data_IF_888302339249
#
_entry.id   IF_888302339249
#
_cell.length_a   1.000
_cell.length_b   1.000
_cell.length_c   1.000
_cell.angle_alpha   90.00
_cell.angle_beta   90.00
_cell.angle_gamma   90.00
#
_symmetry.space_group_name_H-M   'P 1'
#
loop_
_entity.id
_entity.type
_entity.pdbx_description
1 polymer ?
#
# COMPACT_ATOMS: atom_id res chain seq x y z
N UNK A 1 1.73 -10.22 -12.75
CA UNK A 1 2.63 -9.65 -13.07
C UNK A 1 3.68 -9.12 -11.93
N UNK A 2 4.58 -9.10 -12.25
CA UNK A 2 5.80 -8.10 -11.31
C UNK A 2 5.33 -6.80 -10.59
N UNK A 3 4.95 -7.01 -9.53
CA UNK A 3 4.96 -5.76 -8.85
C UNK A 3 6.57 -4.94 -9.05
N UNK A 4 6.02 -3.87 -9.62
CA UNK A 4 6.50 -3.01 -10.38
C UNK A 4 6.89 -1.42 -9.33
N UNK A 5 7.73 -0.88 -8.48
CA UNK A 5 7.98 -0.06 -7.96
C UNK A 5 8.48 1.03 -8.53
N UNK A 6 9.00 1.15 -9.84
CA UNK A 6 9.87 2.21 -10.68
C UNK A 6 9.14 3.15 -11.09
N UNK A 7 7.90 3.01 -10.87
CA UNK A 7 7.01 4.84 -11.03
C UNK A 7 6.99 5.73 -9.86
N UNK A 8 6.95 4.66 -8.75
CA UNK A 8 7.22 5.66 -7.18
C UNK A 8 8.55 6.17 -7.59
N UNK A 9 8.13 7.46 -6.32
CA UNK A 9 9.46 8.35 -6.03
C UNK A 9 10.22 7.93 -4.77
N UNK A 10 11.47 7.95 -4.58
CA UNK A 10 11.78 7.44 -3.24
C UNK A 10 10.77 7.52 -2.30
N UNK A 11 10.66 7.71 -1.87
CA UNK A 11 9.89 8.13 -0.17
C UNK A 11 8.80 7.30 -0.20
N UNK A 12 8.19 6.92 -1.31
CA UNK A 12 7.08 5.87 -1.34
C UNK A 12 8.02 4.67 -1.77
N UNK A 13 8.81 4.73 -2.33
CA UNK A 13 9.73 3.46 -2.38
C UNK A 13 9.72 2.93 -0.82
N UNK A 14 10.62 3.70 -0.01
CA UNK A 14 11.14 3.36 1.19
C UNK A 14 9.55 2.98 1.98
N UNK A 15 8.34 3.38 1.64
CA UNK A 15 7.20 2.99 2.76
C UNK A 15 6.84 2.05 2.19
N UNK A 16 6.86 1.65 0.64
CA UNK A 16 6.28 0.31 -0.08
C UNK A 16 7.50 -0.68 0.30
N UNK A 17 8.68 -0.27 0.77
CA UNK A 17 10.20 -1.46 1.09
C UNK A 17 9.47 -1.69 2.55
N UNK A 18 9.27 -1.23 3.59
CA UNK A 18 9.29 -1.03 4.61
C UNK A 18 7.79 -2.16 4.59
N UNK A 19 7.06 -2.04 4.29
CA UNK A 19 5.83 -2.84 4.18
C UNK A 19 5.60 -3.86 3.79
N UNK A 20 6.70 -4.49 2.89
CA UNK A 20 7.49 -5.68 2.59
C UNK A 20 8.00 -6.24 3.26
N UNK A 21 9.10 -5.34 4.08
CA UNK A 21 9.83 -5.68 5.02
C UNK A 21 8.81 -6.76 6.08
N UNK A 22 7.62 -6.82 6.03
CA UNK A 22 6.98 -7.36 7.12
C UNK A 22 6.73 -8.83 6.47
N UNK A 23 7.05 -9.31 5.42
CA UNK A 23 7.45 -10.77 5.03
C UNK A 23 6.13 -11.17 4.89
N UNK A 24 4.92 -10.44 4.71
CA UNK A 24 3.36 -10.63 4.40
C UNK A 24 2.90 -11.46 3.13
N UNK A 25 2.71 -13.08 3.18
CA UNK A 25 2.21 -13.93 2.15
C UNK A 25 1.17 -12.68 1.50
N UNK A 26 1.12 -12.66 0.15
CA UNK A 26 0.01 -11.77 -0.29
C UNK A 26 0.92 -11.57 -1.57
N UNK A 27 -0.57 -10.96 -2.75
CA UNK A 27 -0.14 -10.43 -4.05
C UNK A 27 0.11 -8.80 -3.84
N UNK A 28 0.90 -8.11 -3.81
CA UNK A 28 0.81 -6.73 -4.30
C UNK A 28 0.76 -6.15 -5.48
N UNK A 29 0.16 -4.72 -5.55
CA UNK A 29 -0.43 -4.84 -6.37
C UNK A 29 -0.36 -3.00 -6.35
N UNK A 30 0.53 -2.33 -7.51
CA UNK A 30 0.49 -0.67 -7.62
C UNK A 30 -0.94 -0.54 -8.21
N UNK A 31 -1.50 0.89 -7.40
CA UNK A 31 -2.77 1.61 -8.41
C UNK A 31 -2.24 2.59 -9.00
N UNK A 32 -2.96 3.13 -9.74
CA UNK A 32 -2.72 4.46 -10.38
C UNK A 32 -2.16 5.99 -9.27
N UNK A 33 -1.13 6.26 -9.54
CA UNK A 33 -0.58 7.87 -8.95
C UNK A 33 -1.77 9.12 -9.45
N UNK A 34 -2.42 9.93 -8.39
CA UNK A 34 -3.10 10.65 -8.71
C UNK A 34 -2.43 11.86 -8.99
N UNK A 35 -3.29 13.02 -9.70
CA UNK A 35 -2.45 14.48 -9.67
C UNK A 35 -1.44 15.09 -8.47
N UNK A 36 -2.21 14.75 -7.57
CA UNK A 36 -1.01 15.12 -6.28
C UNK A 36 -0.19 14.33 -6.03
N UNK A 37 0.16 13.09 -7.07
CA UNK A 37 1.23 12.49 -6.83
C UNK A 37 1.30 11.35 -5.42
N UNK A 38 -0.63 11.40 -5.08
CA UNK A 38 -0.36 10.03 -3.86
C UNK A 38 -0.79 9.08 -4.75
N UNK A 39 -0.27 7.61 -4.19
CA UNK A 39 -0.32 6.61 -4.76
C UNK A 39 -0.46 5.27 -3.79
N UNK A 40 -1.73 4.91 -4.54
CA UNK A 40 -2.45 3.59 -3.61
C UNK A 40 -1.40 2.19 -3.90
N UNK A 41 -1.62 1.53 -2.86
CA UNK A 41 -0.58 0.24 -3.07
C UNK A 41 -1.50 -0.77 -2.13
N UNK A 42 -2.10 -1.64 -2.72
CA UNK A 42 -2.93 -3.13 -2.94
C UNK A 42 -2.13 -3.96 -2.15
N UNK A 43 -2.30 -5.00 -1.02
CA UNK A 43 -2.01 -6.23 -0.57
C UNK A 43 -3.29 -7.12 -0.73
N UNK A 44 -3.14 -7.78 -1.29
CA UNK A 44 -4.38 -9.11 -0.77
C UNK A 44 -3.51 -10.83 -0.69
N UNK A 45 -3.61 -10.45 1.11
CA UNK A 45 -3.06 -11.82 1.80
C UNK A 45 -4.64 -12.76 1.63
N UNK A 46 -4.15 -13.81 1.95
CA UNK A 46 -5.54 -14.81 2.45
C UNK A 46 -6.06 -14.50 3.85
N UNK A 47 -7.15 -14.39 3.33
CA UNK A 47 -8.12 -13.63 4.43
C UNK A 47 -8.03 -12.98 4.68
N UNK A 48 -7.22 -11.86 4.16
CA UNK A 48 -6.76 -10.24 4.61
C UNK A 48 -6.82 -9.20 3.17
N UNK A 49 -6.81 -8.16 3.28
CA UNK A 49 -6.55 -7.06 1.89
C UNK A 49 -5.76 -5.81 3.14
N UNK A 50 -4.84 -4.85 2.50
CA UNK A 50 -4.78 -3.65 2.97
C UNK A 50 -4.40 -2.90 1.46
N UNK A 51 -5.10 -1.95 1.96
CA UNK A 51 -4.79 -0.80 1.16
C UNK A 51 -3.92 0.38 1.86
N UNK A 52 -3.09 1.08 1.49
CA UNK A 52 -2.16 1.82 1.81
C UNK A 52 -2.31 2.85 0.22
N UNK A 53 -2.21 4.18 1.43
CA UNK A 53 -2.25 5.32 0.23
C UNK A 53 -1.25 6.14 1.04
N UNK A 54 -0.49 6.28 -0.16
CA UNK A 54 1.20 7.00 0.75
C UNK A 54 1.32 8.12 -0.31
N UNK A 55 1.45 9.74 0.10
CA UNK A 55 1.72 11.21 -0.32
C UNK A 55 3.16 10.44 -0.91
N UNK A 56 3.73 11.48 -1.73
CA UNK A 56 4.58 11.96 -2.25
C UNK A 56 6.45 12.08 -1.16
N UNK A 57 5.45 12.70 -0.35
CA UNK A 57 6.32 13.25 0.86
C UNK A 57 6.66 11.85 2.06
N UNK A 58 5.85 10.62 1.88
CA UNK A 58 5.90 9.36 2.30
C UNK A 58 5.36 9.46 3.66
N UNK A 59 4.04 10.52 3.87
CA UNK A 59 3.33 10.34 4.55
C UNK A 59 2.22 9.16 4.15
N UNK A 60 1.65 8.54 5.27
CA UNK A 60 0.55 7.40 4.47
C UNK A 60 -0.67 6.93 5.35
N UNK A 61 -1.68 6.63 4.82
CA UNK A 61 -3.09 6.18 5.32
C UNK A 61 -3.00 4.91 5.15
N UNK A 62 -3.47 3.93 6.26
CA UNK A 62 -3.66 2.82 5.71
C UNK A 62 -5.01 2.01 6.05
N UNK A 63 -5.84 0.80 5.45
CA UNK A 63 -6.73 0.51 5.80
C UNK A 63 -6.60 -0.85 5.70
N UNK A 64 -7.47 -1.97 6.34
CA UNK A 64 -7.39 -3.32 6.46
C UNK A 64 -8.79 -3.76 6.53
N UNK A 65 -8.66 -4.77 5.99
CA UNK A 65 -10.36 -5.82 5.87
C UNK A 65 -9.60 -7.34 6.14
N UNK A 66 -10.70 -8.05 6.96
CA UNK A 66 -10.81 -9.47 6.92
C UNK A 66 -11.77 -9.58 5.30
N UNK A 67 -11.61 -10.92 4.94
CA UNK A 67 -12.66 -11.29 3.63
C UNK A 67 -13.77 -10.92 3.63
N UNK A 68 -14.46 -9.82 3.30
CA UNK A 68 -15.85 -9.56 2.56
C UNK A 68 -16.11 -8.71 3.96
N UNK A 69 -15.40 -8.23 4.93
CA UNK A 69 -15.97 -7.28 6.08
C UNK A 69 -15.30 -5.92 5.58
N UNK A 70 -15.79 -5.40 6.71
CA UNK A 70 -15.77 -3.79 6.39
C UNK A 70 -14.32 -3.06 6.63
N UNK A 71 -14.31 -2.06 6.08
CA UNK A 71 -12.37 -1.53 6.30
C UNK A 71 -12.43 -0.86 7.31
N UNK A 72 -11.79 -1.05 7.95
CA UNK A 72 -11.01 -0.65 9.10
C UNK A 72 -9.82 0.44 8.83
N UNK A 73 -9.58 1.70 9.12
CA UNK A 73 -8.96 2.71 8.98
C UNK A 73 -7.98 2.84 10.13
N UNK A 74 -6.95 2.36 10.19
CA UNK A 74 -5.68 2.85 10.27
C UNK A 74 -4.65 4.24 10.05
N UNK A 75 -5.07 5.03 10.97
CA UNK A 75 -4.16 6.82 10.45
C UNK A 75 -2.66 5.86 11.53
N UNK A 76 -1.68 5.77 10.32
CA UNK A 76 -0.51 5.87 10.85
C UNK A 76 0.48 7.46 10.54
N UNK A 77 0.97 8.56 11.51
CA UNK A 77 1.29 9.51 11.20
C UNK A 77 3.38 9.23 11.51
#
# INVERSE_FOLDING_TARGET
>A
MAFDISALNPKQQEVVAFWQGYNVPGEWRLGATDERGATEVFMKGDGFEWSILIEPNGEMATQERRDGGEWETGIEI
#
